data_IF_737783025968
#
_entry.id   IF_737783025968
#
_cell.length_a   1.000
_cell.length_b   1.000
_cell.length_c   1.000
_cell.angle_alpha   90.00
_cell.angle_beta   90.00
_cell.angle_gamma   90.00
#
_symmetry.space_group_name_H-M   'P 1'
#
loop_
_entity.id
_entity.type
_entity.pdbx_description
1 polymer ?
#
# COMPACT_ATOMS: atom_id res chain seq x y z
N UNK A 1 -7.15 7.51 7.26
CA UNK A 1 -7.40 7.03 6.04
C UNK A 1 -7.09 5.60 5.52
N UNK A 2 -7.30 5.21 4.30
CA UNK A 2 -6.81 3.67 4.16
C UNK A 2 -5.19 4.31 3.33
N UNK A 3 -4.66 5.13 3.06
CA UNK A 3 -3.41 5.50 2.82
C UNK A 3 -2.37 5.70 3.62
N UNK A 4 -3.27 5.60 5.19
CA UNK A 4 -2.13 6.04 6.17
C UNK A 4 -1.80 4.35 6.74
N UNK A 5 -2.60 3.62 6.59
CA UNK A 5 -2.50 1.87 6.79
C UNK A 5 -1.59 1.55 6.26
N UNK A 6 -1.69 1.99 4.42
CA UNK A 6 -0.55 0.68 3.76
C UNK A 6 0.89 1.43 4.18
N UNK A 7 0.98 2.50 4.37
CA UNK A 7 2.28 3.04 4.96
C UNK A 7 2.77 2.66 6.24
N UNK A 8 1.91 3.01 7.19
CA UNK A 8 2.23 2.07 8.44
C UNK A 8 2.81 0.93 8.74
N UNK A 9 2.07 -0.12 7.34
CA UNK A 9 2.42 -1.77 7.07
C UNK A 9 3.50 -1.87 6.69
N UNK A 10 4.26 -0.96 6.01
CA UNK A 10 4.69 -1.11 4.68
C UNK A 10 4.69 -1.69 3.40
N UNK A 11 3.04 -2.03 3.33
CA UNK A 11 2.45 -2.65 2.34
C UNK A 11 3.24 -1.83 0.77
N UNK A 12 3.00 -0.41 0.78
CA UNK A 12 2.99 0.03 0.07
C UNK A 12 4.66 1.35 0.31
N UNK A 13 5.04 2.03 -0.78
CA UNK A 13 5.59 3.37 -0.67
C UNK A 13 5.21 4.48 -1.36
N UNK A 14 5.53 5.61 -1.25
CA UNK A 14 5.25 6.56 -2.15
C UNK A 14 6.69 6.58 -3.19
N UNK A 15 6.92 6.55 -4.26
CA UNK A 15 7.53 6.88 -5.26
C UNK A 15 8.04 8.49 -4.60
N UNK A 16 9.47 8.84 -5.08
CA UNK A 16 9.99 10.01 -4.99
C UNK A 16 10.05 10.57 -5.91
N UNK A 17 9.83 10.59 -7.20
CA UNK A 17 9.83 11.52 -8.39
C UNK A 17 8.15 11.69 -8.84
N UNK A 18 7.78 11.15 -8.21
CA UNK A 18 6.13 10.88 -8.75
C UNK A 18 4.70 10.95 -7.33
N UNK A 19 3.72 10.99 -7.49
CA UNK A 19 3.00 11.02 -6.36
C UNK A 19 2.03 9.54 -6.79
N UNK A 20 2.68 8.80 -6.93
CA UNK A 20 2.32 7.26 -7.40
C UNK A 20 3.23 6.54 -6.28
N UNK A 21 1.88 5.59 -5.28
CA UNK A 21 1.55 4.94 -4.42
C UNK A 21 1.95 3.59 -4.69
N UNK A 22 3.25 2.89 -4.53
CA UNK A 22 3.64 1.74 -5.51
C UNK A 22 3.44 0.37 -4.38
N UNK A 23 2.99 -0.56 -4.83
CA UNK A 23 2.80 -2.01 -3.83
C UNK A 23 3.71 -2.49 -3.77
N UNK A 24 4.63 -3.27 -2.61
CA UNK A 24 4.97 -4.27 -2.53
C UNK A 24 3.88 -6.05 -3.24
N UNK A 25 4.61 -6.49 -3.51
CA UNK A 25 3.90 -7.91 -3.89
C UNK A 25 2.83 -8.33 -3.26
N UNK A 26 3.95 -8.59 -1.89
CA UNK A 26 3.38 -8.95 -0.12
C UNK A 26 2.21 -8.16 -0.20
N UNK A 27 2.24 -6.95 -0.38
CA UNK A 27 1.64 -5.72 0.24
C UNK A 27 0.35 -5.96 -0.64
N UNK A 28 0.54 -5.96 -1.85
CA UNK A 28 -0.52 -5.90 -2.60
C UNK A 28 -1.51 -7.04 -2.08
N UNK A 29 -1.23 -8.06 -1.92
CA UNK A 29 -1.48 -9.26 -1.18
C UNK A 29 -2.57 -8.58 -0.13
N UNK A 30 -2.02 -8.42 1.48
CA UNK A 30 -2.39 -8.20 2.31
C UNK A 30 -3.89 -6.82 2.08
N UNK A 31 -3.42 -5.85 1.53
CA UNK A 31 -4.29 -4.84 1.24
C UNK A 31 -5.32 -5.90 0.48
N UNK A 32 -5.62 -6.30 -0.33
CA UNK A 32 -6.52 -7.19 -1.09
C UNK A 32 -7.67 -8.15 -0.32
N UNK A 33 -6.72 -8.62 0.25
CA UNK A 33 -7.27 -9.51 1.68
C UNK A 33 -8.30 -8.70 2.97
N UNK A 34 -7.81 -7.44 3.13
CA UNK A 34 -8.01 -6.25 4.42
C UNK A 34 -9.48 -6.00 3.99
N UNK A 35 -9.10 -5.18 2.40
CA UNK A 35 -10.09 -3.84 1.73
C UNK A 35 -11.02 -4.27 0.71
N UNK A 36 -10.62 -5.84 0.09
CA UNK A 36 -11.30 -5.84 -1.14
C UNK A 36 -11.75 -7.18 -0.89
N UNK A 37 -11.69 -7.95 0.23
CA UNK A 37 -12.81 -9.28 0.32
C UNK A 37 -14.18 -9.08 0.84
#
# INVERSE_FOLDING_TARGET
AILDKVIVEKWARRDKDSRAVVFSPKGKQEFERVFLA
#
